data_IF_131701281860
#
_entry.id   IF_131701281860
#
_cell.length_a   1.000
_cell.length_b   1.000
_cell.length_c   1.000
_cell.angle_alpha   90.00
_cell.angle_beta   90.00
_cell.angle_gamma   90.00
#
_symmetry.space_group_name_H-M   'P 1'
#
loop_
_entity.id
_entity.type
_entity.pdbx_description
1 polymer ?
#
# COMPACT_ATOMS: atom_id res chain seq x y z
N UNK A 1 -9.82 -18.80 27.21
CA UNK A 1 -8.96 -18.07 27.54
C UNK A 1 -9.31 -17.45 28.96
N UNK A 2 -10.05 -16.73 29.32
CA UNK A 2 -10.33 -16.20 30.51
C UNK A 2 -11.38 -16.94 31.49
N UNK A 3 -12.09 -17.97 30.62
CA UNK A 3 -13.64 -18.30 30.76
C UNK A 3 -13.31 -19.72 30.40
N UNK A 4 -14.22 -20.72 30.49
CA UNK A 4 -14.25 -22.23 30.45
C UNK A 4 -13.09 -23.23 30.75
N UNK A 5 -13.36 -24.60 30.01
CA UNK A 5 -12.25 -25.43 30.86
C UNK A 5 -10.67 -25.41 29.94
N UNK A 6 -9.95 -26.33 30.45
CA UNK A 6 -8.44 -26.24 30.34
C UNK A 6 -8.21 -25.98 28.71
N UNK A 7 -8.68 -26.72 28.30
CA UNK A 7 -8.75 -26.51 26.19
C UNK A 7 -9.32 -25.63 25.62
N UNK A 8 -9.94 -24.43 26.32
CA UNK A 8 -10.19 -23.45 25.95
C UNK A 8 -9.19 -22.85 25.51
N UNK A 9 -8.61 -22.68 24.59
CA UNK A 9 -7.60 -21.49 24.29
C UNK A 9 -7.71 -20.46 23.09
N UNK A 10 -8.89 -19.85 22.96
CA UNK A 10 -9.31 -19.04 22.39
C UNK A 10 -8.36 -18.23 21.53
N UNK A 11 -7.57 -17.81 22.35
CA UNK A 11 -6.54 -16.45 22.12
C UNK A 11 -7.16 -14.77 22.72
N UNK A 12 -7.02 -14.01 21.85
CA UNK A 12 -6.94 -12.63 21.86
C UNK A 12 -7.06 -11.39 20.81
N UNK A 13 -6.84 -12.60 19.18
CA UNK A 13 -6.90 -11.52 18.31
C UNK A 13 -5.50 -11.47 17.71
N UNK A 14 -4.15 -11.68 18.55
CA UNK A 14 -2.76 -11.74 17.93
C UNK A 14 -2.90 -12.31 16.89
N UNK A 15 -2.01 -11.90 15.63
CA UNK A 15 -1.61 -12.58 14.73
C UNK A 15 -0.73 -13.74 15.04
N UNK A 16 -0.54 -14.71 14.10
CA UNK A 16 0.31 -16.16 14.54
C UNK A 16 1.48 -15.43 13.48
N UNK A 17 3.04 -15.49 14.41
CA UNK A 17 4.10 -14.95 13.76
C UNK A 17 5.11 -16.61 13.06
N UNK A 18 4.53 -17.93 12.98
CA UNK A 18 4.54 -18.61 12.81
C UNK A 18 3.67 -20.24 13.38
N UNK A 19 4.48 -21.02 13.30
CA UNK A 19 3.44 -22.38 13.38
C UNK A 19 3.88 -23.54 14.41
N UNK A 20 3.00 -24.22 14.95
CA UNK A 20 3.43 -25.63 15.78
C UNK A 20 3.83 -26.63 15.02
N UNK A 21 4.76 -27.77 15.26
CA UNK A 21 5.28 -28.72 14.85
C UNK A 21 4.33 -30.09 14.93
N UNK A 22 4.32 -31.03 14.57
CA UNK A 22 3.38 -32.06 15.52
C UNK A 22 3.78 -32.31 17.02
N UNK A 23 5.12 -32.62 17.54
CA UNK A 23 6.02 -32.35 18.68
C UNK A 23 5.45 -31.43 19.16
N UNK A 24 4.71 -30.40 18.81
CA UNK A 24 4.09 -29.02 19.75
C UNK A 24 5.10 -28.31 20.29
N UNK A 25 6.02 -28.34 19.27
CA UNK A 25 6.96 -27.04 19.28
C UNK A 25 6.79 -25.44 18.06
N UNK A 26 6.90 -24.29 18.72
CA UNK A 26 6.65 -23.28 18.00
C UNK A 26 7.86 -22.80 17.04
N UNK A 27 7.86 -22.76 15.96
CA UNK A 27 8.91 -22.34 14.69
C UNK A 27 8.47 -20.78 14.67
N UNK A 28 9.30 -19.97 14.73
CA UNK A 28 8.86 -18.59 14.22
C UNK A 28 9.47 -18.46 12.39
N UNK A 29 8.48 -18.09 12.27
CA UNK A 29 8.88 -17.55 10.46
C UNK A 29 8.87 -16.14 10.34
N UNK A 30 10.19 -16.07 10.12
CA UNK A 30 10.59 -14.42 9.87
C UNK A 30 10.06 -13.72 8.89
N UNK A 31 9.04 -14.28 7.80
CA UNK A 31 8.65 -13.64 6.68
C UNK A 31 6.85 -12.84 7.43
N UNK A 32 6.59 -14.03 8.71
CA UNK A 32 5.41 -13.25 9.42
C UNK A 32 5.43 -12.10 10.11
N UNK A 33 6.66 -12.13 10.32
CA UNK A 33 6.77 -11.27 11.20
C UNK A 33 7.41 -9.81 11.03
N UNK A 34 5.79 -8.92 11.46
CA UNK A 34 6.19 -7.48 10.58
C UNK A 34 7.28 -6.90 10.64
N UNK A 35 7.84 -5.68 9.44
CA UNK A 35 9.28 -4.87 9.55
C UNK A 35 8.26 -3.68 9.54
N UNK A 36 8.63 -3.28 10.69
CA UNK A 36 8.67 -1.63 10.78
C UNK A 36 9.61 -0.81 9.85
N UNK A 37 9.04 -0.03 9.29
CA UNK A 37 10.05 0.64 8.01
C UNK A 37 10.17 2.17 8.55
N UNK A 38 10.87 2.27 8.76
CA UNK A 38 11.16 3.50 9.82
C UNK A 38 12.31 4.87 8.87
N UNK A 39 11.92 6.24 8.12
CA UNK A 39 12.52 6.73 7.18
C UNK A 39 13.34 7.85 8.55
N UNK A 40 14.40 8.25 7.51
CA UNK A 40 15.23 8.82 8.42
C UNK A 40 14.97 10.36 8.78
N UNK A 41 14.79 11.12 9.55
CA UNK A 41 14.19 12.20 9.99
C UNK A 41 15.20 13.58 10.26
N UNK A 42 16.37 13.26 10.54
CA UNK A 42 17.55 14.43 10.03
C UNK A 42 17.08 15.36 9.21
N UNK A 43 16.74 16.83 9.96
CA UNK A 43 16.33 17.84 9.22
C UNK A 43 15.03 17.87 8.29
N UNK A 44 14.32 16.94 9.12
CA UNK A 44 12.80 16.87 8.71
C UNK A 44 11.56 18.49 8.90
N UNK A 45 11.45 19.31 7.90
CA UNK A 45 11.12 20.52 8.26
C UNK A 45 9.62 20.24 8.82
N UNK A 46 8.87 19.49 8.51
CA UNK A 46 7.44 19.10 8.76
C UNK A 46 7.21 18.86 10.25
N UNK A 47 6.47 19.58 10.67
CA UNK A 47 6.24 19.61 12.13
C UNK A 47 4.67 18.65 12.40
N UNK A 48 4.35 18.04 13.88
CA UNK A 48 2.83 17.93 14.31
C UNK A 48 1.85 18.92 14.14
N UNK A 49 2.51 19.97 14.40
CA UNK A 49 1.50 21.30 14.11
C UNK A 49 1.53 22.29 13.30
N UNK A 50 0.71 22.64 12.80
CA UNK A 50 0.98 23.60 11.93
C UNK A 50 0.26 25.42 12.70
N UNK A 51 0.36 26.34 11.85
CA UNK A 51 0.42 27.58 12.55
C UNK A 51 -0.76 28.28 11.98
N UNK A 52 -1.65 28.50 12.76
CA UNK A 52 -2.59 29.82 12.61
C UNK A 52 -3.00 30.82 11.04
N UNK A 53 -1.47 31.33 11.25
CA UNK A 53 -1.40 31.96 10.06
C UNK A 53 -1.69 31.36 8.83
N UNK A 54 -1.67 30.35 8.78
CA UNK A 54 -1.96 29.65 7.03
C UNK A 54 -3.66 29.78 6.58
N UNK A 55 -3.95 29.74 5.34
CA UNK A 55 -5.44 30.20 4.87
C UNK A 55 -5.56 28.96 4.99
N UNK A 56 -7.23 29.18 5.06
CA UNK A 56 -8.18 27.76 5.18
C UNK A 56 -7.95 27.53 3.73
N UNK A 57 -7.44 26.03 3.99
CA UNK A 57 -7.75 25.45 2.43
C UNK A 57 -9.00 24.98 1.82
N UNK A 58 -9.38 25.07 0.91
CA UNK A 58 -10.07 24.45 -0.11
C UNK A 58 -9.33 23.15 -0.98
N UNK A 59 -9.67 22.14 -0.23
CA UNK A 59 -8.95 21.07 -0.97
C UNK A 59 -10.37 20.29 -1.73
N UNK A 60 -10.52 20.14 -3.08
CA UNK A 60 -11.55 19.08 -3.35
C UNK A 60 -10.74 17.74 -3.38
N UNK A 61 -11.67 16.78 -3.36
CA UNK A 61 -11.11 15.40 -3.03
C UNK A 61 -10.34 14.75 -4.34
N UNK A 62 -9.22 13.88 -4.34
CA UNK A 62 -8.24 13.52 -5.43
C UNK A 62 -9.05 12.47 -5.96
N UNK A 63 -9.99 12.36 -7.39
CA UNK A 63 -10.41 11.85 -7.77
C UNK A 63 -9.40 11.06 -9.30
N UNK A 64 -9.54 9.86 -9.90
CA UNK A 64 -8.70 9.01 -10.15
C UNK A 64 -8.61 9.97 -11.95
N UNK A 65 -10.09 10.04 -12.02
CA UNK A 65 -9.75 11.19 -13.23
C UNK A 65 -8.94 12.22 -13.47
N UNK A 66 -9.02 13.13 -12.40
CA UNK A 66 -8.13 14.44 -12.21
C UNK A 66 -6.87 13.57 -11.94
N UNK A 67 -6.38 12.37 -11.04
CA UNK A 67 -5.04 11.72 -11.26
C UNK A 67 -4.75 11.29 -12.73
N UNK A 68 -5.30 10.62 -13.64
CA UNK A 68 -4.81 11.14 -14.99
C UNK A 68 -4.38 12.34 -15.78
N UNK A 69 -5.63 13.24 -15.87
CA UNK A 69 -5.67 14.46 -16.20
C UNK A 69 -4.16 15.32 -16.00
N UNK A 70 -3.86 14.62 -14.87
CA UNK A 70 -3.21 15.85 -14.18
C UNK A 70 -1.27 14.55 -14.50
N UNK A 71 -1.46 14.07 -14.56
CA UNK A 71 -0.08 12.85 -14.91
C UNK A 71 -0.04 11.92 -16.23
N UNK A 72 -1.03 11.20 -16.76
CA UNK A 72 -0.84 10.68 -17.93
C UNK A 72 -1.38 11.11 -19.02
N UNK A 73 -2.70 12.02 -18.98
CA UNK A 73 -2.86 12.82 -20.46
C UNK A 73 -2.08 14.05 -21.07
N UNK A 74 -1.17 14.56 -20.56
CA UNK A 74 0.02 15.06 -21.22
C UNK A 74 0.95 14.30 -21.80
N UNK A 75 1.44 13.20 -21.30
CA UNK A 75 1.76 12.47 -22.10
C UNK A 75 1.61 11.73 -23.27
N UNK A 76 -0.10 11.26 -23.25
CA UNK A 76 -0.55 10.79 -24.61
C UNK A 76 -0.82 11.71 -25.57
N UNK A 77 -1.56 12.96 -25.01
CA UNK A 77 -2.06 14.32 -25.99
C UNK A 77 -0.03 14.91 -26.72
N UNK A 78 0.69 14.37 -26.25
CA UNK A 78 2.02 14.75 -26.97
C UNK A 78 2.36 13.83 -27.80
N UNK A 79 2.41 12.00 -27.92
CA UNK A 79 2.53 11.09 -28.52
C UNK A 79 1.45 11.52 -29.96
N UNK A 80 0.22 11.25 -29.28
CA UNK A 80 -1.12 11.41 -30.32
C UNK A 80 -0.31 12.98 -31.23
N UNK A 81 -0.59 14.07 -30.49
CA UNK A 81 0.16 15.10 -32.33
C UNK A 81 1.38 14.68 -32.74
N UNK A 82 2.26 13.83 -32.40
CA UNK A 82 3.47 13.19 -32.91
C UNK A 82 2.60 12.35 -34.06
N UNK A 83 1.35 11.74 -33.93
CA UNK A 83 1.53 10.77 -34.77
C UNK A 83 2.10 9.27 -34.16
N UNK A 84 2.91 9.04 -33.24
CA UNK A 84 3.11 8.11 -32.69
C UNK A 84 2.73 7.17 -31.37
N UNK A 85 1.49 7.16 -31.33
CA UNK A 85 0.40 6.39 -30.73
C UNK A 85 -0.27 5.34 -30.81
N UNK A 86 0.31 4.14 -30.16
CA UNK A 86 -0.09 2.89 -30.09
C UNK A 86 -1.44 2.22 -28.84
N UNK A 87 -2.56 2.07 -29.07
CA UNK A 87 -3.77 1.64 -28.12
C UNK A 87 -2.77 -0.03 -27.35
N UNK A 88 -2.16 -0.99 -28.04
CA UNK A 88 -1.70 -1.96 -28.17
C UNK A 88 -0.31 -1.36 -26.94
N UNK A 89 0.44 -0.29 -26.84
CA UNK A 89 1.70 -0.13 -26.21
C UNK A 89 1.03 0.84 -24.84
N UNK A 90 -0.08 0.91 -24.23
CA UNK A 90 -0.85 1.56 -23.14
C UNK A 90 0.52 1.15 -21.76
N UNK A 91 0.95 0.47 -21.64
CA UNK A 91 2.33 -0.19 -20.86
C UNK A 91 3.42 0.78 -20.58
N UNK A 92 3.57 1.66 -21.84
CA UNK A 92 4.20 2.97 -22.18
C UNK A 92 3.91 3.70 -20.88
N UNK A 93 2.65 3.66 -20.28
CA UNK A 93 1.86 4.93 -20.21
C UNK A 93 2.07 4.68 -18.61
N UNK A 94 2.45 3.34 -18.32
CA UNK A 94 1.69 2.83 -16.75
C UNK A 94 0.69 2.07 -16.93
N UNK A 95 0.14 1.32 -17.83
CA UNK A 95 -1.21 0.58 -17.57
C UNK A 95 -0.27 -0.31 -17.39
N UNK A 96 -1.54 -1.39 -16.39
CA UNK A 96 -1.11 -2.47 -15.70
C UNK A 96 -2.37 -3.66 -15.92
N UNK A 97 -2.71 -4.41 -17.21
CA UNK A 97 -3.35 -5.28 -17.97
C UNK A 97 -4.08 -6.05 -16.16
N UNK A 98 -2.84 -6.80 -16.21
CA UNK A 98 -2.80 -7.78 -15.06
C UNK A 98 -2.31 -7.52 -13.84
N UNK A 99 -2.60 -7.85 -12.73
CA UNK A 99 -2.25 -7.67 -11.43
C UNK A 99 -1.05 -9.20 -10.56
N UNK A 100 -1.55 -9.95 -11.40
CA UNK A 100 -0.26 -11.19 -11.01
C UNK A 100 1.20 -11.04 -11.36
N UNK A 101 1.88 -11.35 -10.87
CA UNK A 101 3.58 -11.53 -11.23
C UNK A 101 3.70 -10.45 -10.02
N UNK A 102 2.38 -9.52 -9.45
CA UNK A 102 3.01 -7.94 -8.80
C UNK A 102 3.45 -8.16 -7.17
N UNK A 103 4.31 -7.75 -6.97
CA UNK A 103 4.78 -8.18 -5.59
C UNK A 103 3.87 -7.47 -4.50
N UNK A 104 3.49 -6.17 -5.05
CA UNK A 104 2.82 -5.51 -4.51
C UNK A 104 0.79 -5.30 -5.56
N UNK A 105 0.05 -6.50 -4.97
CA UNK A 105 -0.86 -5.80 -5.75
C UNK A 105 -1.94 -4.87 -5.26
N UNK A 106 -2.73 -4.69 -6.22
CA UNK A 106 -4.04 -3.73 -6.02
C UNK A 106 -5.37 -4.36 -5.55
N UNK A 107 -5.51 -5.26 -6.22
CA UNK A 107 -6.78 -6.07 -5.53
C UNK A 107 -6.19 -7.62 -6.44
N UNK A 108 -6.87 -8.30 -5.28
CA UNK A 108 -6.87 -8.29 -4.30
C UNK A 108 -5.19 -7.62 -3.05
N UNK A 109 -5.60 -6.46 -2.09
CA UNK A 109 -4.92 -6.33 -1.87
C UNK A 109 -3.78 -6.72 -0.82
N UNK A 110 -2.51 -7.44 -1.23
CA UNK A 110 -1.34 -8.00 -0.35
C UNK A 110 -0.63 -7.46 0.47
N UNK A 111 -1.01 -5.82 1.10
CA UNK A 111 0.15 -5.14 1.39
C UNK A 111 -0.46 -5.24 3.14
N UNK A 112 0.22 -4.57 4.07
CA UNK A 112 -0.30 -4.01 5.50
C UNK A 112 -0.12 -2.14 4.43
N UNK A 113 -1.14 -1.51 5.35
CA UNK A 113 -0.99 0.46 5.54
C UNK A 113 0.24 0.78 6.59
#
# INVERSE_FOLDING_TARGET
SKRGPRSHNKGRGARRPGVLTSNRKFILLRPMVPQFVVPDLAAFKLKAYVSYRAPAGAAPPLTARRLFDEVVAPRIERDVRAGVFEETQLHKYGFEETQEGKLFQLFPKNYAR
#
